data_IF_485944750506
#
_entry.id   IF_485944750506
#
_cell.length_a   1.000
_cell.length_b   1.000
_cell.length_c   1.000
_cell.angle_alpha   90.00
_cell.angle_beta   90.00
_cell.angle_gamma   90.00
#
_symmetry.space_group_name_H-M   'P 1'
#
loop_
_entity.id
_entity.type
_entity.pdbx_description
1 polymer ?
#
# COMPACT_ATOMS: atom_id res chain seq x y z
N UNK A 1 -27.14 -0.68 -2.58
CA UNK A 1 -26.12 -0.21 -3.18
C UNK A 1 -26.14 0.43 -4.30
N UNK A 2 -26.82 2.46 -3.91
CA UNK A 2 -27.41 2.93 -5.19
C UNK A 2 -26.34 3.32 -6.14
N UNK A 3 -26.44 3.64 -7.42
CA UNK A 3 -25.38 4.19 -8.64
C UNK A 3 -24.88 5.51 -7.93
N UNK A 4 -25.26 6.03 -6.82
CA UNK A 4 -24.58 7.16 -6.21
C UNK A 4 -23.41 7.35 -5.29
N UNK A 5 -23.44 5.71 -4.88
CA UNK A 5 -22.38 5.47 -3.81
C UNK A 5 -21.45 4.80 -4.88
N UNK A 6 -21.42 4.76 -5.56
CA UNK A 6 -20.55 4.25 -6.82
C UNK A 6 -19.73 5.80 -7.15
N UNK A 7 -20.28 6.60 -7.97
CA UNK A 7 -20.05 7.86 -8.20
C UNK A 7 -19.10 8.70 -7.22
N UNK A 8 -19.28 8.10 -5.71
CA UNK A 8 -18.55 8.99 -4.97
C UNK A 8 -16.89 8.58 -4.60
N UNK A 9 -16.90 7.16 -4.74
CA UNK A 9 -15.92 6.29 -4.70
C UNK A 9 -14.88 6.42 -5.82
N UNK A 10 -15.26 7.16 -6.83
CA UNK A 10 -14.46 6.92 -8.02
C UNK A 10 -13.83 8.19 -8.30
N UNK A 11 -14.44 9.58 -7.48
CA UNK A 11 -14.33 10.50 -7.39
C UNK A 11 -13.17 10.72 -6.40
N UNK A 12 -13.37 10.31 -5.68
CA UNK A 12 -12.18 10.33 -4.67
C UNK A 12 -11.34 9.65 -4.54
N UNK A 13 -11.02 8.40 -5.61
CA UNK A 13 -9.42 8.12 -6.08
C UNK A 13 -8.93 8.47 -7.33
N UNK A 14 -9.46 9.61 -7.37
CA UNK A 14 -8.34 10.34 -8.93
C UNK A 14 -7.97 11.59 -7.95
N UNK A 15 -8.04 11.56 -6.90
CA UNK A 15 -6.75 13.10 -5.91
C UNK A 15 -5.55 11.81 -5.19
N UNK A 16 -5.35 10.82 -5.41
CA UNK A 16 -4.32 10.40 -5.08
C UNK A 16 -3.10 9.68 -6.05
N UNK A 17 -3.25 10.04 -7.55
CA UNK A 17 -2.64 9.61 -8.83
C UNK A 17 -1.90 10.78 -9.56
N UNK A 18 -1.38 12.21 -8.66
CA UNK A 18 -0.44 12.65 -8.83
C UNK A 18 1.06 13.00 -7.90
N UNK A 19 1.71 12.06 -7.81
CA UNK A 19 3.40 11.97 -7.20
C UNK A 19 3.94 10.88 -6.92
N UNK A 20 4.46 10.91 -8.03
CA UNK A 20 5.71 10.04 -8.25
C UNK A 20 7.11 10.35 -9.38
N UNK A 21 8.00 10.80 -9.25
CA UNK A 21 9.32 10.59 -9.59
C UNK A 21 9.95 12.64 -9.48
N UNK A 22 10.71 12.73 -8.55
CA UNK A 22 11.95 12.43 -9.50
C UNK A 22 12.79 12.81 -7.75
N UNK A 23 14.06 12.16 -7.22
CA UNK A 23 15.34 12.11 -7.75
C UNK A 23 16.21 11.41 -6.84
N UNK A 24 16.84 10.55 -7.57
CA UNK A 24 18.12 9.52 -6.44
C UNK A 24 19.27 11.19 -6.81
N UNK A 25 20.25 11.00 -5.14
CA UNK A 25 21.59 11.87 -4.98
C UNK A 25 21.58 12.99 -4.67
N UNK A 26 21.78 13.43 -3.49
CA UNK A 26 22.48 13.71 -2.30
C UNK A 26 23.28 13.44 -1.12
N UNK A 27 24.24 13.31 -1.38
CA UNK A 27 25.16 13.13 -0.06
C UNK A 27 25.09 14.21 0.66
N UNK A 28 25.27 13.81 2.16
CA UNK A 28 26.37 14.93 3.28
C UNK A 28 25.47 16.61 3.90
N UNK A 29 25.75 16.36 5.05
CA UNK A 29 25.90 17.15 5.90
C UNK A 29 25.07 18.03 6.52
N UNK A 30 24.55 18.25 7.58
CA UNK A 30 24.52 18.49 8.88
C UNK A 30 23.81 19.11 10.06
N UNK A 31 23.78 18.10 11.18
CA UNK A 31 23.75 18.45 12.26
C UNK A 31 22.55 19.21 12.63
N UNK A 32 21.63 18.51 13.66
CA UNK A 32 20.83 19.45 14.64
C UNK A 32 20.64 18.15 15.58
N UNK A 33 21.53 17.90 16.34
CA UNK A 33 21.82 17.50 17.89
C UNK A 33 20.56 17.66 18.83
N UNK A 34 19.58 16.41 18.87
CA UNK A 34 19.27 15.89 20.04
C UNK A 34 19.00 14.46 20.36
N UNK A 35 20.05 13.92 20.43
CA UNK A 35 20.74 12.66 21.06
C UNK A 35 19.93 12.93 22.86
N UNK A 36 19.18 12.71 22.87
CA UNK A 36 18.52 12.44 24.07
C UNK A 36 19.20 11.07 24.13
N UNK A 37 20.32 10.92 25.23
CA UNK A 37 20.73 9.85 26.17
C UNK A 37 19.28 9.20 26.56
N UNK A 38 18.50 8.23 26.39
CA UNK A 38 17.77 7.54 26.81
C UNK A 38 18.15 6.72 27.32
N UNK A 39 18.82 7.06 28.55
CA UNK A 39 19.57 5.85 29.07
C UNK A 39 18.24 4.58 29.61
N UNK A 40 18.48 3.31 28.85
CA UNK A 40 17.74 2.60 29.02
C UNK A 40 17.55 1.85 30.02
N UNK A 41 16.46 1.97 30.99
CA UNK A 41 15.89 1.28 32.67
C UNK A 41 16.96 -0.13 32.43
N UNK A 42 16.73 -0.93 31.84
CA UNK A 42 17.65 -2.19 31.27
C UNK A 42 18.97 -2.35 31.42
N UNK A 43 19.58 -1.02 31.05
CA UNK A 43 21.03 -0.99 30.91
C UNK A 43 21.60 -0.41 32.42
N UNK A 44 20.93 0.22 32.66
CA UNK A 44 21.57 0.69 33.78
C UNK A 44 21.06 -0.51 35.55
N UNK A 45 20.28 -1.49 35.34
CA UNK A 45 19.97 -2.18 36.03
C UNK A 45 20.84 -3.28 35.23
N UNK A 46 20.87 -3.67 34.26
CA UNK A 46 22.50 -4.46 34.27
C UNK A 46 23.72 -4.05 35.03
N UNK A 47 24.23 -2.96 34.59
CA UNK A 47 25.44 -2.30 35.37
C UNK A 47 25.67 -1.85 36.86
N UNK A 48 24.56 -1.87 37.24
CA UNK A 48 24.14 -1.96 38.82
C UNK A 48 24.60 -3.63 39.33
N UNK A 49 24.28 -4.62 38.33
CA UNK A 49 23.82 -6.50 39.03
C UNK A 49 25.61 -6.18 38.90
N UNK A 50 25.85 -5.89 37.43
CA UNK A 50 27.60 -6.30 37.30
C UNK A 50 28.20 -5.82 38.56
N UNK A 51 28.44 -4.62 38.42
CA UNK A 51 29.17 -4.00 39.47
C UNK A 51 28.77 -4.64 41.19
N UNK A 52 27.50 -4.62 41.31
CA UNK A 52 27.44 -5.78 42.53
C UNK A 52 28.08 -7.16 42.67
N UNK A 53 28.05 -7.63 41.13
CA UNK A 53 29.02 -9.32 41.49
C UNK A 53 30.22 -8.90 41.55
N UNK A 54 30.81 -7.90 40.79
CA UNK A 54 32.68 -7.10 40.85
C UNK A 54 32.63 -7.33 41.78
N UNK A 55 31.81 -5.95 43.04
CA UNK A 55 32.47 -5.98 44.55
C UNK A 55 31.76 -7.41 45.29
N UNK A 56 31.40 -8.08 44.86
CA UNK A 56 31.10 -9.37 45.41
C UNK A 56 32.23 -10.21 45.68
N UNK A 57 32.77 -10.53 44.40
CA UNK A 57 33.62 -11.37 43.83
C UNK A 57 35.27 -10.97 44.37
N UNK A 58 35.62 -9.44 44.87
CA UNK A 58 36.14 -8.70 45.05
C UNK A 58 36.71 -8.65 46.39
N UNK A 59 35.41 -8.62 47.43
CA UNK A 59 34.87 -8.71 48.80
C UNK A 59 35.13 -10.35 49.67
N UNK A 60 35.10 -11.24 48.74
CA UNK A 60 35.08 -12.96 48.83
C UNK A 60 36.39 -13.18 48.72
N UNK A 61 37.09 -12.82 48.30
CA UNK A 61 38.57 -12.98 48.00
C UNK A 61 39.47 -12.94 48.81
N UNK A 62 39.62 -14.33 49.88
CA UNK A 62 40.67 -14.44 50.94
C UNK A 62 42.15 -14.51 50.66
N UNK A 63 42.73 -13.19 50.08
CA UNK A 63 44.03 -13.27 49.68
C UNK A 63 44.52 -12.47 50.61
N UNK A 64 44.02 -11.48 51.34
CA UNK A 64 44.98 -11.16 52.29
C UNK A 64 45.15 -12.28 53.56
N UNK A 65 44.46 -12.81 53.63
CA UNK A 65 45.33 -14.37 54.65
C UNK A 65 45.81 -15.40 54.23
N UNK A 66 45.69 -15.58 52.69
CA UNK A 66 46.66 -15.92 52.00
C UNK A 66 48.37 -15.40 51.46
N UNK A 67 48.34 -14.01 51.72
CA UNK A 67 49.56 -13.18 52.02
C UNK A 67 50.04 -13.41 53.27
N UNK A 68 49.72 -13.06 54.50
CA UNK A 68 49.69 -13.55 55.58
C UNK A 68 50.24 -14.52 56.02
N UNK A 69 49.88 -15.78 55.38
CA UNK A 69 50.49 -17.20 55.64
C UNK A 69 51.63 -17.44 55.02
N UNK A 70 52.07 -17.01 53.97
CA UNK A 70 52.76 -17.36 53.18
C UNK A 70 53.62 -16.04 52.95
N UNK A 71 53.43 -15.35 53.29
CA UNK A 71 54.89 -13.89 53.43
C UNK A 71 54.55 -13.58 54.75
N UNK A 72 54.96 -14.03 55.39
CA UNK A 72 54.99 -13.83 56.94
C UNK A 72 55.97 -12.54 57.59
N UNK A 73 57.02 -12.76 56.90
CA UNK A 73 58.82 -12.34 56.73
C UNK A 73 58.54 -10.72 56.67
N UNK A 74 57.38 -10.67 55.58
CA UNK A 74 57.98 -9.48 54.54
C UNK A 74 56.59 -8.74 55.36
N UNK A 75 55.36 -9.40 55.98
CA UNK A 75 54.46 -9.03 56.55
C UNK A 75 54.42 -8.30 58.00
N UNK A 76 55.30 -8.75 58.60
CA UNK A 76 56.08 -8.81 59.99
C UNK A 76 57.31 -7.12 59.96
N UNK A 77 57.88 -7.31 58.84
CA UNK A 77 58.67 -6.18 58.76
C UNK A 77 57.89 -4.92 58.23
N UNK A 78 57.13 -5.11 57.55
CA UNK A 78 56.08 -3.57 56.84
C UNK A 78 54.79 -4.09 56.27
N UNK A 79 54.15 -4.47 57.66
CA UNK A 79 52.93 -4.32 57.23
C UNK A 79 52.39 -3.51 56.67
N UNK A 80 52.25 -2.07 56.68
CA UNK A 80 51.48 -0.92 56.51
C UNK A 80 51.92 -0.74 54.43
N UNK A 81 53.05 -0.94 54.12
CA UNK A 81 53.13 -1.69 52.57
C UNK A 81 52.56 -2.39 51.91
N UNK A 82 52.60 -3.90 52.58
CA UNK A 82 51.79 -4.65 52.11
C UNK A 82 50.20 -4.43 51.89
N UNK A 83 49.61 -4.10 53.00
CA UNK A 83 48.80 -3.71 53.17
C UNK A 83 47.93 -2.60 51.80
N UNK A 84 48.76 -1.32 51.22
CA UNK A 84 48.63 -0.65 50.70
C UNK A 84 49.09 -1.68 48.97
N UNK A 85 49.83 -2.20 49.03
CA UNK A 85 49.95 -3.30 47.80
C UNK A 85 48.71 -4.09 47.67
N UNK A 86 48.03 -4.72 48.36
CA UNK A 86 47.09 -5.29 48.53
C UNK A 86 46.01 -4.51 48.19
N UNK A 87 45.65 -3.46 48.66
CA UNK A 87 44.57 -2.17 48.38
C UNK A 87 44.62 -1.97 47.04
N UNK A 88 45.78 -1.28 46.51
CA UNK A 88 46.14 -1.14 45.04
C UNK A 88 46.20 -2.38 43.82
N UNK A 89 46.48 -3.18 44.22
CA UNK A 89 46.25 -4.66 43.70
C UNK A 89 44.20 -5.06 43.42
N UNK A 90 43.79 -5.03 44.38
CA UNK A 90 42.25 -4.74 44.32
C UNK A 90 41.55 -3.95 43.66
N UNK A 91 42.06 -2.59 43.97
CA UNK A 91 41.80 -1.55 43.23
C UNK A 91 41.90 -2.04 41.62
N UNK A 92 43.24 -2.27 41.17
CA UNK A 92 43.70 -2.47 40.19
C UNK A 92 42.64 -3.29 39.66
N UNK A 93 42.40 -4.50 40.13
CA UNK A 93 41.72 -5.81 39.54
C UNK A 93 40.32 -5.34 39.46
N UNK A 94 39.56 -4.53 40.06
CA UNK A 94 38.57 -4.10 40.09
C UNK A 94 38.28 -2.96 38.73
N UNK A 95 38.93 -2.12 38.74
CA UNK A 95 38.90 -1.37 37.33
C UNK A 95 39.21 -2.07 36.49
N UNK A 96 40.70 -3.07 36.31
CA UNK A 96 40.66 -3.91 34.67
C UNK A 96 39.19 -4.85 34.58
N UNK A 97 38.14 -5.42 35.23
CA UNK A 97 37.40 -6.15 35.23
C UNK A 97 36.36 -5.06 34.76
N UNK A 98 36.08 -3.97 35.42
CA UNK A 98 34.92 -3.00 35.14
C UNK A 98 35.46 -2.44 33.45
N UNK A 99 36.50 -1.85 32.98
CA UNK A 99 36.94 -1.77 31.71
C UNK A 99 36.87 -2.73 30.80
N UNK A 100 37.20 -3.53 31.10
CA UNK A 100 36.80 -5.08 30.11
C UNK A 100 35.39 -4.94 29.63
N UNK A 101 34.73 -5.39 31.03
CA UNK A 101 32.83 -5.18 30.72
C UNK A 101 31.95 -3.95 30.27
N UNK A 102 33.21 -3.32 30.32
CA UNK A 102 32.51 -2.06 29.43
C UNK A 102 33.32 -2.07 27.87
N UNK A 103 34.24 -2.61 27.68
CA UNK A 103 34.97 -2.40 26.48
C UNK A 103 33.75 -3.74 25.47
N UNK A 104 33.58 -4.41 26.13
CA UNK A 104 32.79 -5.81 25.87
C UNK A 104 31.10 -5.08 25.63
N UNK A 105 30.55 -4.74 26.44
CA UNK A 105 29.31 -4.51 25.86
C UNK A 105 29.10 -3.25 25.46
N UNK A 106 30.11 -2.10 25.28
CA UNK A 106 30.02 -1.08 23.63
C UNK A 106 30.44 -2.03 22.22
N UNK A 107 31.32 -2.68 22.40
CA UNK A 107 31.62 -3.62 21.47
C UNK A 107 30.61 -4.65 20.43
N UNK A 108 29.83 -4.68 21.40
CA UNK A 108 28.31 -5.56 21.29
C UNK A 108 26.86 -4.88 21.28
N UNK A 109 27.60 -3.41 21.05
CA UNK A 109 26.27 -2.27 21.32
C UNK A 109 25.36 -2.90 21.87
N UNK A 110 25.06 -3.69 23.10
CA UNK A 110 24.33 -3.90 24.11
C UNK A 110 23.50 -2.60 24.50
N UNK A 111 24.16 -1.66 24.54
CA UNK A 111 23.48 -0.37 25.31
C UNK A 111 22.14 -0.06 24.29
N UNK A 112 22.26 0.08 23.24
CA UNK A 112 21.36 0.22 21.90
C UNK A 112 20.38 -0.91 21.57
N UNK A 113 20.40 -2.18 21.76
CA UNK A 113 20.13 -3.23 22.02
C UNK A 113 19.07 -3.26 22.75
N UNK A 114 19.37 -2.83 23.87
CA UNK A 114 18.57 -2.77 25.01
C UNK A 114 17.50 -1.38 25.44
N UNK A 115 18.09 -0.09 24.53
CA UNK A 115 17.11 0.57 23.87
C UNK A 115 16.26 0.45 22.97
N UNK A 116 16.18 -0.27 22.26
CA UNK A 116 15.64 -0.84 21.03
C UNK A 116 14.61 -1.58 21.49
N UNK A 117 14.66 -2.62 23.00
CA UNK A 117 13.88 -3.43 23.73
C UNK A 117 13.00 -2.95 23.95
N UNK A 118 13.87 -1.65 25.23
CA UNK A 118 12.52 -1.04 26.01
C UNK A 118 11.41 -0.18 25.25
N UNK A 119 12.44 0.43 24.22
CA UNK A 119 10.68 0.93 22.96
C UNK A 119 9.82 0.10 22.53
N UNK A 120 9.91 -1.08 22.37
CA UNK A 120 10.00 -2.28 22.04
C UNK A 120 8.88 -3.16 22.64
N UNK A 121 9.31 -2.80 24.19
CA UNK A 121 8.30 -3.38 25.40
C UNK A 121 7.22 -2.36 25.64
N UNK A 122 8.15 -0.54 25.29
CA UNK A 122 6.78 -0.18 26.01
C UNK A 122 5.70 0.12 24.61
N UNK A 123 6.31 0.17 23.21
CA UNK A 123 5.14 0.09 22.07
C UNK A 123 4.44 -0.82 22.13
N UNK A 124 4.51 -1.82 22.80
CA UNK A 124 4.01 -3.30 22.76
C UNK A 124 3.83 -3.54 24.22
N UNK A 125 2.72 -3.17 24.46
CA UNK A 125 2.08 -3.35 26.54
C UNK A 125 2.00 -4.98 26.41
N UNK A 126 2.34 -5.39 27.67
CA UNK A 126 2.15 -6.52 28.12
C UNK A 126 1.09 -7.49 27.80
N UNK A 127 0.85 -8.16 26.68
CA UNK A 127 -0.47 -9.02 26.09
C UNK A 127 0.14 -10.72 26.64
N UNK A 128 -0.20 -11.20 27.72
CA UNK A 128 -0.12 -12.62 28.11
C UNK A 128 0.29 -13.45 26.69
N UNK A 129 -0.21 -13.27 25.90
CA UNK A 129 -0.68 -13.92 24.75
C UNK A 129 0.19 -13.69 23.25
N UNK A 130 1.56 -13.11 23.35
CA UNK A 130 2.73 -13.18 22.26
C UNK A 130 3.22 -13.93 21.89
N UNK A 131 3.33 -14.66 20.60
CA UNK A 131 3.49 -15.11 19.95
C UNK A 131 4.58 -15.67 19.98
N UNK A 132 5.03 -17.17 20.10
CA UNK A 132 6.60 -17.67 20.17
C UNK A 132 6.93 -18.44 19.94
N UNK A 133 8.13 -18.62 18.78
CA UNK A 133 8.43 -19.86 17.88
C UNK A 133 8.11 -21.17 18.52
N UNK A 134 7.20 -22.05 17.80
CA UNK A 134 6.99 -22.80 18.62
C UNK A 134 7.75 -24.34 18.53
N UNK A 135 9.20 -24.34 17.49
CA UNK A 135 10.20 -25.16 17.45
C UNK A 135 9.61 -25.80 15.77
N UNK A 136 8.67 -25.62 15.50
CA UNK A 136 8.13 -25.74 14.11
C UNK A 136 7.95 -24.76 13.08
N UNK A 137 9.30 -25.21 12.52
CA UNK A 137 9.35 -23.82 11.06
C UNK A 137 8.24 -23.67 10.18
N UNK A 138 7.84 -24.83 9.87
CA UNK A 138 6.88 -24.81 8.84
C UNK A 138 5.23 -23.55 9.51
N UNK A 139 5.24 -24.28 10.91
CA UNK A 139 3.97 -23.48 11.70
C UNK A 139 4.74 -21.76 11.98
N UNK A 140 6.03 -21.64 12.31
CA UNK A 140 6.19 -20.53 12.11
C UNK A 140 6.74 -19.72 11.53
N UNK A 141 7.15 -20.06 10.18
CA UNK A 141 6.76 -19.16 8.82
C UNK A 141 5.62 -18.99 8.62
N UNK A 142 4.28 -19.71 8.38
CA UNK A 142 3.07 -19.58 8.57
C UNK A 142 2.65 -18.69 9.72
N UNK A 143 2.67 -18.58 10.62
CA UNK A 143 2.63 -17.00 11.34
C UNK A 143 2.92 -16.01 11.16
N UNK A 144 3.96 -15.86 10.78
CA UNK A 144 4.42 -14.61 10.34
C UNK A 144 4.28 -13.92 9.00
N UNK A 145 3.74 -15.12 8.06
CA UNK A 145 3.33 -14.63 6.62
C UNK A 145 1.75 -14.18 6.95
N UNK A 146 1.32 -15.20 7.61
CA UNK A 146 -0.52 -14.62 7.54
C UNK A 146 -0.33 -13.25 7.59
N UNK A 147 0.40 -12.68 8.21
CA UNK A 147 0.18 -10.93 8.66
C UNK A 147 0.66 -10.07 7.30
N UNK A 148 1.73 -10.61 6.59
CA UNK A 148 1.83 -9.93 5.47
C UNK A 148 1.09 -10.34 4.09
N UNK A 149 0.38 -11.78 4.20
CA UNK A 149 -0.36 -12.31 3.05
C UNK A 149 -2.01 -11.21 3.91
N UNK A 150 -2.06 -11.10 4.96
CA UNK A 150 -3.38 -10.14 5.06
C UNK A 150 -3.25 -8.79 4.84
N UNK A 151 -2.50 -8.05 4.71
CA UNK A 151 -2.17 -6.85 3.93
C UNK A 151 -2.49 -6.86 2.58
N UNK A 152 -1.74 -8.02 2.01
CA UNK A 152 -1.80 -7.76 0.33
C UNK A 152 -3.08 -8.00 -0.22
N UNK A 153 -4.05 -9.45 0.52
CA UNK A 153 -5.52 -9.75 0.07
C UNK A 153 -6.21 -8.31 0.49
N UNK A 154 -6.25 -7.31 1.31
CA UNK A 154 -7.17 -6.21 1.69
C UNK A 154 -6.73 -5.52 0.40
N UNK A 155 -5.56 -5.25 0.33
CA UNK A 155 -5.42 -3.93 -0.99
C UNK A 155 -5.91 -5.04 -2.35
N UNK A 156 -5.92 -6.22 -2.41
CA UNK A 156 -6.47 -6.89 -3.70
C UNK A 156 -7.80 -6.70 -3.66
N UNK A 157 -8.55 -7.05 -2.50
CA UNK A 157 -10.24 -6.56 -2.34
C UNK A 157 -10.32 -5.68 -2.86
N UNK A 158 -9.78 -4.55 -2.64
CA UNK A 158 -9.88 -2.72 -2.64
C UNK A 158 -9.76 -2.84 -4.28
N UNK A 159 -8.98 -3.12 -5.04
CA UNK A 159 -9.03 -3.00 -6.43
C UNK A 159 -10.41 -4.05 -6.87
N UNK A 160 -10.09 -5.08 -6.19
CA UNK A 160 -11.11 -5.46 -7.34
C UNK A 160 -12.85 -5.27 -6.90
N UNK A 161 -12.92 -4.67 -6.01
CA UNK A 161 -14.40 -3.50 -5.80
C UNK A 161 -14.42 -2.20 -6.16
N UNK A 162 -13.34 -1.77 -6.77
CA UNK A 162 -12.97 -0.53 -7.53
C UNK A 162 -13.44 -1.10 -8.79
N UNK A 163 -12.71 -1.97 -9.69
CA UNK A 163 -12.81 -2.78 -10.90
C UNK A 163 -14.32 -3.30 -11.23
N UNK A 164 -14.67 -3.41 -10.04
CA UNK A 164 -16.10 -4.40 -10.35
C UNK A 164 -17.12 -3.04 -10.45
N UNK A 165 -16.86 -2.23 -9.58
CA UNK A 165 -17.54 -0.56 -9.58
C UNK A 165 -17.44 -0.53 -11.24
N UNK A 166 -16.47 -0.18 -11.83
CA UNK A 166 -16.15 0.80 -12.68
C UNK A 166 -16.72 -0.27 -14.07
N UNK A 167 -16.51 -1.71 -14.36
CA UNK A 167 -17.34 -2.23 -14.71
C UNK A 167 -18.53 -1.91 -15.05
N UNK A 168 -19.35 -2.07 -13.57
CA UNK A 168 -20.86 -1.99 -13.67
C UNK A 168 -20.92 -0.73 -14.55
N UNK A 169 -20.48 0.29 -14.05
CA UNK A 169 -20.44 1.81 -14.64
C UNK A 169 -20.46 1.97 -16.13
N UNK A 170 -19.61 1.62 -16.69
CA UNK A 170 -19.36 1.01 -18.18
C UNK A 170 -20.36 0.06 -18.67
N UNK A 171 -20.86 -1.06 -18.06
CA UNK A 171 -21.63 -1.34 -18.69
C UNK A 171 -23.35 -0.84 -18.57
N UNK A 172 -23.63 -0.17 -17.66
CA UNK A 172 -24.95 0.85 -17.60
C UNK A 172 -24.66 2.00 -19.06
N UNK A 173 -23.45 2.45 -19.26
CA UNK A 173 -23.06 3.57 -19.70
C UNK A 173 -23.54 2.84 -21.66
N UNK A 174 -22.87 1.29 -21.78
CA UNK A 174 -22.94 0.92 -22.69
C UNK A 174 -24.46 0.53 -23.33
N UNK A 175 -24.66 0.09 -22.15
CA UNK A 175 -26.70 -0.29 -22.64
C UNK A 175 -27.72 0.47 -22.78
N UNK A 176 -27.08 2.15 -22.03
CA UNK A 176 -27.64 3.16 -22.63
C UNK A 176 -27.69 3.86 -24.10
N UNK A 177 -26.61 3.37 -24.67
CA UNK A 177 -25.46 3.82 -25.72
C UNK A 177 -26.23 2.98 -26.81
N UNK A 178 -26.72 1.66 -26.59
CA UNK A 178 -27.17 0.43 -27.73
C UNK A 178 -28.88 1.12 -27.64
N UNK A 179 -29.34 1.53 -26.57
CA UNK A 179 -30.42 1.90 -26.35
C UNK A 179 -30.72 2.96 -27.63
N UNK A 180 -29.89 4.20 -27.32
CA UNK A 180 -29.85 4.79 -28.26
C UNK A 180 -30.09 4.85 -29.79
N UNK A 181 -28.84 4.04 -29.97
CA UNK A 181 -28.72 3.55 -31.27
C UNK A 181 -29.77 3.02 -31.76
N UNK A 182 -30.32 1.97 -31.12
CA UNK A 182 -31.70 1.01 -31.62
C UNK A 182 -32.76 2.03 -31.58
N UNK A 183 -32.65 3.49 -30.86
CA UNK A 183 -33.97 3.92 -31.21
C UNK A 183 -33.68 4.87 -32.14
N UNK A 184 -32.74 5.34 -32.66
CA UNK A 184 -31.99 5.98 -33.74
C UNK A 184 -32.07 5.78 -35.31
N UNK A 185 -31.97 3.93 -35.12
CA UNK A 185 -32.15 3.02 -36.05
C UNK A 185 -33.63 2.64 -36.64
N UNK A 186 -34.32 2.35 -35.68
CA UNK A 186 -35.80 2.71 -35.86
C UNK A 186 -36.36 3.55 -36.33
N UNK A 187 -36.01 5.24 -35.80
CA UNK A 187 -36.27 6.45 -36.86
C UNK A 187 -35.92 6.28 -37.99
N UNK A 188 -34.50 6.14 -38.70
CA UNK A 188 -34.44 6.46 -39.68
C UNK A 188 -34.84 4.84 -40.41
N UNK A 189 -35.45 4.09 -39.94
CA UNK A 189 -35.78 3.60 -40.86
C UNK A 189 -37.35 3.65 -41.15
N UNK A 190 -37.86 4.20 -40.02
CA UNK A 190 -39.04 4.49 -40.03
C UNK A 190 -39.33 6.08 -41.23
N UNK A 191 -38.31 6.96 -41.42
CA UNK A 191 -38.18 7.96 -42.21
C UNK A 191 -37.36 7.40 -43.28
N UNK A 192 -36.72 6.14 -43.71
CA UNK A 192 -36.50 5.47 -44.97
C UNK A 192 -37.96 4.84 -45.53
N UNK A 193 -38.96 4.40 -44.75
CA UNK A 193 -39.95 3.35 -45.33
C UNK A 193 -41.18 4.98 -45.68
N UNK A 194 -40.80 6.14 -45.29
CA UNK A 194 -42.43 7.57 -45.62
C UNK A 194 -41.30 7.59 -46.94
N UNK A 195 -40.07 8.65 -47.09
CA UNK A 195 -39.37 8.34 -48.30
C UNK A 195 -39.90 7.56 -49.46
N UNK A 196 -39.67 6.04 -49.18
CA UNK A 196 -39.56 5.31 -49.98
C UNK A 196 -41.37 5.25 -50.82
N UNK A 197 -42.21 5.24 -49.93
CA UNK A 197 -43.71 5.29 -50.00
C UNK A 197 -44.21 6.88 -51.00
N UNK A 198 -43.09 8.07 -50.45
CA UNK A 198 -43.53 9.46 -51.23
C UNK A 198 -43.07 9.01 -52.53
N UNK A 199 -41.65 8.31 -52.81
CA UNK A 199 -41.23 8.32 -54.12
C UNK A 199 -42.11 7.60 -54.78
N UNK A 200 -42.97 5.96 -54.51
CA UNK A 200 -43.50 5.10 -54.71
C UNK A 200 -44.94 5.63 -55.25
N UNK A 201 -45.38 6.71 -54.55
CA UNK A 201 -46.78 7.56 -54.85
C UNK A 201 -46.48 8.47 -56.20
N UNK A 202 -45.26 8.84 -55.99
CA UNK A 202 -44.91 10.67 -57.02
C UNK A 202 -44.69 9.56 -57.94
N UNK A 203 -44.09 8.20 -58.17
CA UNK A 203 -43.42 7.60 -59.60
C UNK A 203 -45.11 7.38 -60.03
N UNK A 204 -45.88 6.68 -59.36
CA UNK A 204 -47.43 6.19 -59.47
C UNK A 204 -48.09 7.58 -60.08
N UNK A 205 -48.18 8.80 -59.85
CA UNK A 205 -48.90 9.81 -60.16
C UNK A 205 -48.49 10.45 -61.53
N UNK A 206 -47.21 9.82 -61.74
CA UNK A 206 -46.69 10.95 -63.14
C UNK A 206 -46.71 9.72 -63.77
N UNK A 207 -46.79 8.58 -63.49
CA UNK A 207 -47.32 7.17 -64.27
C UNK A 207 -48.93 7.70 -64.84
N UNK A 208 -49.89 7.57 -64.03
CA UNK A 208 -51.18 8.47 -64.24
C UNK A 208 -51.39 9.31 -65.23
N UNK A 209 -50.66 10.42 -65.17
CA UNK A 209 -50.37 11.29 -66.04
C UNK A 209 -50.49 11.58 -67.07
N UNK A 210 -48.96 10.92 -67.37
CA UNK A 210 -48.69 10.01 -68.74
C UNK A 210 -49.70 9.70 -69.41
N UNK A 211 -50.37 8.30 -68.57
CA UNK A 211 -51.67 7.76 -69.10
C UNK A 211 -52.86 8.95 -70.20
N UNK A 212 -53.40 9.71 -68.72
CA UNK A 212 -54.13 10.49 -69.00
C UNK A 212 -54.01 11.55 -70.03
N UNK A 213 -52.57 11.77 -70.71
CA UNK A 213 -52.09 12.53 -71.47
C UNK A 213 -51.92 12.04 -72.85
N UNK A 214 -51.65 10.83 -72.71
CA UNK A 214 -52.03 9.96 -74.41
C UNK A 214 -53.52 9.21 -74.35
N UNK A 215 -54.30 9.39 -73.21
CA UNK A 215 -55.97 9.30 -73.69
C UNK A 215 -56.07 10.68 -74.00
N UNK A 216 -56.16 11.68 -73.88
CA UNK A 216 -56.52 12.91 -74.56
C UNK A 216 -55.85 13.38 -75.51
N UNK A 217 -54.52 13.07 -76.15
CA UNK A 217 -54.07 13.17 -76.90
C UNK A 217 -54.66 12.58 -78.22
N UNK A 218 -55.16 11.04 -78.07
CA UNK A 218 -55.74 10.41 -78.74
C UNK A 218 -57.32 10.71 -79.18
N UNK A 219 -57.80 11.49 -78.00
CA UNK A 219 -59.30 11.72 -78.45
C UNK A 219 -58.69 13.09 -79.10
N UNK A 220 -58.51 13.62 -79.20
CA UNK A 220 -58.03 14.68 -79.81
C UNK A 220 -58.54 14.72 -81.54
N UNK A 221 -57.83 13.65 -81.58
CA UNK A 221 -57.40 12.93 -82.79
C UNK A 221 -58.90 12.44 -83.66
N UNK A 222 -59.57 12.12 -82.94
CA UNK A 222 -61.22 11.59 -83.13
C UNK A 222 -62.25 12.41 -83.60
N UNK A 223 -62.19 13.72 -82.75
CA UNK A 223 -62.97 14.63 -82.91
C UNK A 223 -62.91 15.63 -84.68
N UNK A 224 -62.06 15.88 -84.86
CA UNK A 224 -61.23 15.92 -86.03
C UNK A 224 -61.88 15.50 -87.26
N UNK A 225 -62.25 14.44 -87.11
CA UNK A 225 -62.84 13.11 -88.49
C UNK A 225 -64.40 13.26 -88.48
N UNK A 226 -64.80 13.95 -88.15
CA UNK A 226 -66.64 13.81 -88.10
C UNK A 226 -67.13 15.10 -88.40
N UNK A 227 -66.89 16.39 -89.13
CA UNK A 227 -67.37 17.68 -89.09
C UNK A 227 -67.13 17.84 -90.95
N UNK A 228 -66.81 16.55 -91.75
CA UNK A 228 -67.04 17.14 -93.23
C UNK A 228 -67.80 16.24 -94.19
N UNK A 229 -69.14 16.64 -94.11
CA UNK A 229 -69.96 16.46 -95.48
C UNK A 229 -71.37 16.62 -95.20
N UNK A 230 -71.86 17.72 -95.02
CA UNK A 230 -72.23 18.16 -96.08
C UNK A 230 -72.81 17.79 -97.38
N UNK A 231 -73.94 17.65 -97.70
CA UNK A 231 -74.51 17.87 -98.98
C UNK A 231 -74.19 17.25 -100.14
N UNK A 232 -75.35 16.32 -100.67
CA UNK A 232 -75.92 16.66 -102.19
C UNK A 232 -76.74 15.14 -102.17
N UNK A 233 -77.77 15.85 -102.90
CA UNK A 233 -79.09 15.29 -103.31
C UNK A 233 -80.13 14.08 -102.36
#
# INVERSE_FOLDING_TARGET
MTSKECETAVTSARQSDQGENTTLSKLQDSDSSNSLKSSSQAYDKLWIATEKAVRRLTSKTKILPYIKEHFQKDYKTDSKYVLEVYKSMMDQLEMMIKDELRLQLEANDVQQLLVDLDKTVQEHAPTDKKWRPSGHPENDIKAHLQKSTSEEVQQLEKILTFLECQNKLLNDHVVKTDQKMQQSIKRLQSHHKSWEKAASMMTEETRQALIESDITLNRGITLNMTSSKCDEL
#
